data_IF_306406128742
#
_entry.id   IF_306406128742
#
_cell.length_a   1.000
_cell.length_b   1.000
_cell.length_c   1.000
_cell.angle_alpha   90.00
_cell.angle_beta   90.00
_cell.angle_gamma   90.00
#
_symmetry.space_group_name_H-M   'P 1'
#
loop_
_entity.id
_entity.type
_entity.pdbx_description
1 polymer ?
#
# COMPACT_ATOMS: atom_id res chain seq x y z
N UNK A 1 -10.37 -45.49 -4.20
CA UNK A 1 -10.32 -44.41 -3.40
C UNK A 1 -11.61 -43.24 -3.65
N UNK A 2 -12.20 -43.05 -2.42
CA UNK A 2 -13.75 -42.68 -2.02
C UNK A 2 -13.90 -41.15 -2.52
N UNK A 3 -14.35 -40.42 -3.62
CA UNK A 3 -14.68 -39.36 -3.66
C UNK A 3 -14.91 -38.63 -2.41
N UNK A 4 -14.95 -37.98 -1.87
CA UNK A 4 -15.88 -37.16 -0.70
C UNK A 4 -16.81 -36.59 -1.40
N UNK A 5 -17.94 -36.71 -1.24
CA UNK A 5 -19.02 -35.64 -1.80
C UNK A 5 -18.60 -34.44 -0.66
N UNK A 6 -18.98 -33.73 -1.24
CA UNK A 6 -18.88 -32.34 -0.91
C UNK A 6 -20.15 -31.72 0.05
N UNK A 7 -20.75 -31.89 1.22
CA UNK A 7 -21.74 -31.58 1.93
C UNK A 7 -22.57 -31.06 0.98
N UNK A 8 -23.41 -30.57 -0.13
CA UNK A 8 -24.45 -29.69 -0.63
C UNK A 8 -25.67 -29.30 0.68
N UNK A 9 -25.23 -28.37 1.10
CA UNK A 9 -25.54 -27.41 2.17
C UNK A 9 -27.03 -27.24 1.30
N UNK A 10 -28.55 -27.39 1.42
CA UNK A 10 -29.55 -26.94 0.76
C UNK A 10 -29.69 -25.52 1.08
N UNK A 11 -30.32 -25.27 0.49
CA UNK A 11 -30.58 -23.75 0.31
C UNK A 11 -31.30 -23.46 1.12
N UNK A 12 -31.42 -22.26 1.92
CA UNK A 12 -31.79 -21.92 3.13
C UNK A 12 -32.19 -20.58 3.24
N UNK A 13 -33.37 -20.50 3.37
CA UNK A 13 -34.02 -18.87 3.56
C UNK A 13 -32.72 -17.39 3.77
N UNK A 14 -31.71 -17.84 4.50
CA UNK A 14 -30.79 -16.89 5.09
C UNK A 14 -29.65 -16.93 3.56
N UNK A 15 -29.46 -18.02 3.01
CA UNK A 15 -28.44 -18.45 1.84
C UNK A 15 -29.24 -17.72 1.06
N UNK A 16 -30.39 -17.69 0.43
CA UNK A 16 -31.29 -17.19 -0.37
C UNK A 16 -31.04 -15.81 0.01
N UNK A 17 -31.34 -15.00 1.30
CA UNK A 17 -31.45 -13.45 1.44
C UNK A 17 -29.77 -13.06 1.41
N UNK A 18 -28.70 -13.54 1.34
CA UNK A 18 -27.97 -13.48 1.71
C UNK A 18 -27.27 -13.35 -0.42
N UNK A 19 -27.88 -14.16 -1.27
CA UNK A 19 -27.33 -14.47 -2.58
C UNK A 19 -28.32 -12.93 -3.19
N UNK A 20 -29.39 -12.66 -2.95
CA UNK A 20 -30.21 -11.75 -3.48
C UNK A 20 -29.39 -9.81 -3.26
N UNK A 21 -28.75 -9.85 -1.63
CA UNK A 21 -27.59 -9.00 -1.56
C UNK A 21 -26.48 -8.88 -2.63
N UNK A 22 -26.27 -9.82 -2.49
CA UNK A 22 -25.38 -10.23 -3.62
C UNK A 22 -25.43 -10.20 -4.94
N UNK A 23 -26.56 -9.98 -5.41
CA UNK A 23 -27.03 -9.81 -6.72
C UNK A 23 -27.56 -8.58 -6.68
N UNK A 24 -28.09 -7.67 -5.55
CA UNK A 24 -28.42 -6.45 -5.73
C UNK A 24 -27.41 -5.74 -5.97
N UNK A 25 -25.67 -5.57 -5.39
CA UNK A 25 -24.92 -5.14 -5.63
C UNK A 25 -23.77 -5.17 -6.59
N UNK A 26 -23.62 -6.16 -7.10
CA UNK A 26 -23.12 -6.62 -8.38
C UNK A 26 -23.69 -6.71 -9.06
N UNK A 27 -25.34 -6.70 -9.38
CA UNK A 27 -25.92 -6.50 -10.88
C UNK A 27 -26.09 -4.70 -10.78
N UNK A 28 -27.14 -4.75 -9.82
CA UNK A 28 -27.67 -3.44 -9.98
C UNK A 28 -26.94 -2.33 -9.46
N UNK A 29 -26.04 -2.41 -7.98
CA UNK A 29 -24.91 -1.50 -7.57
C UNK A 29 -24.05 -1.18 -8.73
N UNK A 30 -23.20 -2.18 -9.55
CA UNK A 30 -22.38 -2.05 -10.39
C UNK A 30 -22.81 -1.41 -11.65
N UNK A 31 -23.99 -1.42 -12.30
CA UNK A 31 -24.90 -0.38 -13.11
C UNK A 31 -24.69 0.63 -12.42
N UNK A 32 -25.65 0.99 -11.32
CA UNK A 32 -25.78 2.07 -11.16
C UNK A 32 -24.40 3.18 -10.76
N UNK A 33 -23.19 2.74 -10.43
CA UNK A 33 -21.72 3.15 -10.47
C UNK A 33 -21.51 3.46 -11.22
N UNK A 34 -21.90 2.31 -12.68
CA UNK A 34 -21.17 2.22 -14.29
C UNK A 34 -21.91 3.40 -14.41
N UNK A 35 -23.04 3.84 -14.40
CA UNK A 35 -24.03 4.88 -15.18
C UNK A 35 -23.61 6.37 -14.59
N UNK A 36 -23.04 6.43 -12.89
CA UNK A 36 -23.01 7.47 -12.66
C UNK A 36 -21.29 7.66 -13.55
N UNK A 37 -20.25 6.44 -13.79
CA UNK A 37 -18.96 6.68 -14.09
C UNK A 37 -19.54 7.54 -15.66
N UNK A 38 -19.73 6.77 -16.56
CA UNK A 38 -20.55 6.90 -17.68
C UNK A 38 -20.52 8.21 -18.25
N UNK A 39 -21.52 9.04 -17.10
CA UNK A 39 -22.25 10.56 -17.36
C UNK A 39 -20.74 11.41 -16.96
N UNK A 40 -19.97 10.77 -16.36
CA UNK A 40 -18.68 11.76 -16.16
C UNK A 40 -17.77 11.62 -17.04
N UNK A 41 -17.13 10.15 -17.44
CA UNK A 41 -16.49 10.01 -18.92
C UNK A 41 -16.97 8.81 -19.42
N UNK A 42 -17.67 9.53 -21.08
CA UNK A 42 -18.97 8.75 -21.67
C UNK A 42 -17.73 7.33 -22.56
N UNK A 43 -17.91 5.85 -22.61
CA UNK A 43 -17.55 5.19 -23.20
C UNK A 43 -16.67 5.81 -24.22
N UNK A 44 -17.51 6.54 -25.32
CA UNK A 44 -16.69 7.17 -26.28
C UNK A 44 -15.68 8.27 -26.10
N UNK A 45 -14.26 7.51 -26.48
CA UNK A 45 -13.41 8.77 -25.86
C UNK A 45 -12.74 7.72 -24.28
N UNK A 46 -12.95 7.42 -23.73
CA UNK A 46 -12.70 6.75 -22.63
C UNK A 46 -11.26 6.16 -22.65
N UNK A 47 -10.61 5.88 -23.58
CA UNK A 47 -9.02 5.57 -23.76
C UNK A 47 -8.00 6.67 -24.17
N UNK A 48 -9.16 8.18 -23.96
CA UNK A 48 -8.08 9.48 -24.04
C UNK A 48 -8.44 9.62 -22.64
N UNK A 49 -9.05 9.74 -22.07
CA UNK A 49 -9.16 10.03 -20.84
C UNK A 49 -8.19 8.83 -19.64
N UNK A 50 -8.30 7.68 -19.72
CA UNK A 50 -7.31 6.82 -19.42
C UNK A 50 -5.59 6.94 -19.54
N UNK A 51 -5.62 7.82 -20.41
CA UNK A 51 -3.89 7.93 -21.29
C UNK A 51 -3.28 9.12 -21.07
N UNK A 52 -4.46 10.20 -20.65
CA UNK A 52 -4.02 11.54 -20.83
C UNK A 52 -3.43 11.69 -19.32
N UNK A 53 -2.77 12.84 -18.76
CA UNK A 53 -2.61 13.41 -17.52
C UNK A 53 -3.47 14.22 -16.80
N UNK A 54 -3.75 14.28 -15.46
CA UNK A 54 -3.14 13.73 -14.71
C UNK A 54 -3.95 12.21 -14.29
N UNK A 55 -5.03 11.69 -15.13
CA UNK A 55 -5.43 10.31 -14.67
C UNK A 55 -4.88 8.91 -15.23
N UNK A 56 -3.64 9.04 -15.71
CA UNK A 56 -3.09 7.85 -16.36
C UNK A 56 -2.09 7.71 -15.26
N UNK A 57 -1.45 8.85 -14.27
CA UNK A 57 -0.47 9.27 -13.51
C UNK A 57 -1.31 8.40 -12.18
N UNK A 58 -2.27 9.10 -11.84
CA UNK A 58 -2.98 8.13 -10.64
C UNK A 58 -3.03 7.16 -10.98
N UNK A 59 -3.52 6.47 -11.73
CA UNK A 59 -4.04 5.11 -12.17
C UNK A 59 -2.79 4.50 -11.80
N UNK A 60 -1.20 4.88 -12.51
CA UNK A 60 0.16 4.07 -12.29
C UNK A 60 0.30 4.03 -11.05
N UNK A 61 0.49 5.03 -10.59
CA UNK A 61 0.32 4.67 -8.86
C UNK A 61 -0.71 3.99 -8.15
N UNK A 62 -1.85 4.24 -8.40
CA UNK A 62 -2.71 3.09 -7.92
C UNK A 62 -1.97 1.59 -7.89
N UNK A 63 -1.63 1.19 -9.35
CA UNK A 63 -1.25 0.15 -9.39
C UNK A 63 0.23 -0.80 -8.72
N UNK A 64 1.24 0.87 -8.82
CA UNK A 64 1.95 0.51 -7.82
C UNK A 64 1.92 0.09 -6.55
N UNK A 65 0.92 0.74 -5.84
CA UNK A 65 0.68 0.95 -4.40
C UNK A 65 -0.43 -0.76 -4.63
N UNK A 66 -0.80 -1.61 -5.23
CA UNK A 66 -1.33 -2.60 -5.37
C UNK A 66 -3.41 -2.26 -5.21
N UNK A 67 -3.48 -1.35 -5.49
CA UNK A 67 -4.71 -1.14 -5.38
C UNK A 67 -5.90 -1.41 -6.57
N UNK A 68 -4.74 -1.48 -7.74
CA UNK A 68 -5.43 -1.86 -9.29
C UNK A 68 -4.44 -3.24 -9.41
N UNK A 69 -4.98 -4.44 -9.27
CA UNK A 69 -4.63 -5.55 -9.86
C UNK A 69 -3.95 -5.94 -11.32
N UNK A 70 -3.74 -6.91 -11.75
CA UNK A 70 -3.00 -7.03 -12.97
C UNK A 70 -4.44 -7.15 -13.95
N UNK A 71 -5.31 -7.86 -13.48
CA UNK A 71 -6.83 -7.98 -14.04
C UNK A 71 -7.21 -6.65 -14.25
N UNK A 72 -7.34 -6.17 -13.34
CA UNK A 72 -8.26 -4.53 -13.95
C UNK A 72 -7.20 -3.80 -14.04
N UNK A 73 -5.90 -3.73 -14.45
CA UNK A 73 -5.11 -3.24 -15.27
C UNK A 73 -5.10 -3.61 -16.93
N UNK A 74 -5.28 -4.89 -17.26
CA UNK A 74 -5.51 -4.79 -18.32
C UNK A 74 -7.21 -4.55 -18.73
N UNK A 75 -7.90 -4.29 -17.85
CA UNK A 75 -8.93 -4.16 -18.66
C UNK A 75 -9.24 -2.55 -19.08
N UNK A 76 -8.15 -2.04 -18.20
CA UNK A 76 -8.07 -0.40 -18.63
C UNK A 76 -6.85 0.30 -19.58
N UNK A 77 -6.46 -0.27 -19.79
CA UNK A 77 -5.13 -0.46 -20.78
C UNK A 77 -5.46 -2.01 -21.59
N UNK A 78 -5.95 -2.21 -22.49
CA UNK A 78 -5.76 -3.01 -23.12
C UNK A 78 -5.08 -3.32 -24.26
N UNK A 79 -4.96 -4.43 -25.07
CA UNK A 79 -3.83 -4.17 -26.08
C UNK A 79 -4.45 -3.22 -27.38
N UNK A 80 -5.56 -3.09 -28.13
CA UNK A 80 -5.89 -2.45 -28.51
C UNK A 80 -6.87 -0.61 -27.65
N UNK A 81 -6.00 0.47 -27.34
CA UNK A 81 -6.32 1.44 -26.34
C UNK A 81 -7.76 1.73 -26.54
N UNK A 82 -8.52 1.36 -27.58
CA UNK A 82 -9.82 2.12 -27.94
C UNK A 82 -10.82 1.16 -28.09
N UNK A 83 -10.83 -0.08 -27.31
CA UNK A 83 -11.48 -1.34 -27.01
C UNK A 83 -12.14 -1.44 -25.56
N UNK A 84 -11.14 -0.31 -24.95
CA UNK A 84 -11.34 0.03 -23.74
C UNK A 84 -13.15 0.40 -23.25
N UNK A 85 -13.75 -0.58 -22.44
CA UNK A 85 -15.28 0.02 -22.26
C UNK A 85 -15.70 -0.50 -20.80
N UNK A 86 -16.66 0.18 -20.48
CA UNK A 86 -16.74 0.44 -18.53
C UNK A 86 -17.64 -0.68 -18.55
N UNK A 87 -18.89 -1.47 -19.22
CA UNK A 87 -19.17 -2.63 -19.40
C UNK A 87 -18.14 -4.01 -19.01
N UNK A 88 -17.21 -4.09 -18.83
CA UNK A 88 -16.87 -5.13 -18.35
C UNK A 88 -16.03 -5.39 -16.91
N UNK A 89 -15.98 -3.60 -16.19
CA UNK A 89 -15.89 -3.46 -15.08
C UNK A 89 -16.41 -3.83 -13.95
N UNK A 90 -15.92 -4.24 -13.26
CA UNK A 90 -16.72 -5.02 -12.06
C UNK A 90 -16.90 -3.25 -10.51
N UNK A 91 -17.47 -3.92 -9.46
CA UNK A 91 -17.98 -2.87 -8.33
C UNK A 91 -16.61 -2.13 -8.03
N UNK A 92 -15.82 -3.13 -7.54
CA UNK A 92 -14.27 -3.06 -7.27
C UNK A 92 -13.61 -1.44 -8.11
N UNK A 93 -13.57 -2.16 -9.62
CA UNK A 93 -12.92 -1.07 -10.34
C UNK A 93 -13.72 0.25 -10.40
N UNK A 94 -15.13 0.24 -10.31
CA UNK A 94 -15.92 1.51 -10.73
C UNK A 94 -15.58 2.47 -9.49
N UNK A 95 -15.74 1.72 -8.17
CA UNK A 95 -15.37 2.31 -7.18
C UNK A 95 -14.47 3.22 -6.93
N UNK A 96 -13.06 2.61 -7.63
CA UNK A 96 -11.72 3.35 -7.51
C UNK A 96 -11.83 4.28 -8.78
N UNK A 97 -12.58 3.81 -9.93
CA UNK A 97 -12.16 4.98 -10.83
C UNK A 97 -13.08 6.47 -10.87
N UNK A 98 -14.44 6.37 -9.52
CA UNK A 98 -14.83 7.22 -9.25
C UNK A 98 -14.68 8.43 -8.09
N UNK A 99 -13.48 7.26 -7.33
CA UNK A 99 -13.05 8.01 -6.15
C UNK A 99 -11.22 8.83 -6.88
N UNK A 100 -10.80 8.10 -7.58
CA UNK A 100 -9.75 8.93 -7.87
C UNK A 100 -10.03 9.52 -9.34
N UNK A 101 -10.26 9.22 -10.47
CA UNK A 101 -10.12 10.18 -11.30
C UNK A 101 -11.63 11.01 -12.28
N UNK A 102 -12.70 10.92 -11.15
CA UNK A 102 -13.89 11.43 -11.53
C UNK A 102 -14.24 12.79 -10.96
N UNK A 103 -12.70 13.20 -10.33
CA UNK A 103 -12.70 14.23 -9.69
C UNK A 103 -14.09 15.17 -8.67
N UNK A 104 -14.07 13.25 -7.82
CA UNK A 104 -15.55 13.93 -6.76
C UNK A 104 -14.61 14.07 -5.37
N UNK A 105 -14.98 15.00 -5.20
CA UNK A 105 -14.57 15.14 -3.33
C UNK A 105 -15.26 13.92 -2.32
N UNK A 106 -14.45 13.27 -1.47
CA UNK A 106 -14.98 12.68 -0.78
C UNK A 106 -15.90 13.55 0.18
N UNK A 107 -16.69 12.14 0.61
CA UNK A 107 -17.94 12.56 1.72
C UNK A 107 -16.83 13.10 3.06
N UNK A 108 -17.81 13.30 3.81
CA UNK A 108 -17.31 14.03 5.25
C UNK A 108 -16.32 13.25 6.30
N UNK A 109 -16.89 11.69 6.08
CA UNK A 109 -16.33 10.87 6.96
C UNK A 109 -14.93 10.09 6.16
N UNK A 110 -15.35 10.67 4.76
CA UNK A 110 -14.09 9.81 3.52
C UNK A 110 -14.59 8.42 3.03
N UNK A 111 -14.24 7.79 2.46
CA UNK A 111 -14.31 6.47 1.50
C UNK A 111 -14.41 5.43 2.01
N UNK A 112 -13.78 5.22 2.97
CA UNK A 112 -13.90 4.21 3.80
C UNK A 112 -14.63 4.09 4.74
N UNK A 113 -15.19 4.84 5.34
CA UNK A 113 -16.43 4.42 6.77
C UNK A 113 -17.71 4.90 6.25
N UNK A 114 -18.36 4.55 6.67
CA UNK A 114 -20.10 4.74 6.53
C UNK A 114 -20.79 5.83 6.56
N UNK A 115 -21.12 6.51 5.91
CA UNK A 115 -21.79 8.30 5.74
C UNK A 115 -23.03 8.00 6.84
N UNK A 116 -23.01 9.38 7.39
CA UNK A 116 -24.48 9.46 8.16
C UNK A 116 -25.44 9.45 7.25
N UNK A 117 -26.71 8.65 8.10
CA UNK A 117 -27.80 8.77 6.93
C UNK A 117 -28.62 9.90 6.18
N UNK A 118 -28.05 10.77 7.08
CA UNK A 118 -29.09 12.59 6.92
C UNK A 118 -27.74 13.11 5.51
N UNK A 119 -26.17 12.27 4.97
CA UNK A 119 -25.54 12.74 4.12
C UNK A 119 -26.62 12.20 3.06
N UNK A 120 -27.26 12.52 1.98
CA UNK A 120 -27.73 12.32 0.68
C UNK A 120 -27.16 12.84 -0.49
N UNK A 121 -25.70 13.18 -0.55
CA UNK A 121 -24.91 13.33 -1.87
C UNK A 121 -24.53 12.24 -2.26
N UNK A 122 -24.44 12.68 -3.74
CA UNK A 122 -23.98 11.19 -4.52
C UNK A 122 -22.60 10.59 -4.14
N UNK A 123 -21.68 11.24 -3.43
CA UNK A 123 -20.63 10.90 -3.04
C UNK A 123 -20.66 10.13 -1.63
N UNK A 124 -21.32 9.93 -1.02
CA UNK A 124 -22.30 9.50 0.18
C UNK A 124 -22.28 7.91 -0.43
N UNK A 125 -23.23 8.37 -1.20
CA UNK A 125 -24.14 7.13 -1.60
C UNK A 125 -22.74 5.90 -2.53
N UNK A 126 -22.01 6.23 -3.19
CA UNK A 126 -20.71 5.57 -3.31
C UNK A 126 -19.97 5.33 -2.29
N UNK A 127 -19.99 5.82 -1.33
CA UNK A 127 -19.20 5.06 -0.38
C UNK A 127 -19.79 4.44 0.32
N UNK A 128 -21.02 4.48 0.66
CA UNK A 128 -22.22 3.86 1.43
C UNK A 128 -22.48 2.17 0.60
N UNK A 129 -22.14 2.40 -0.91
CA UNK A 129 -22.30 0.64 -1.85
C UNK A 129 -20.69 -0.10 -2.20
N UNK A 130 -20.08 0.62 -1.14
CA UNK A 130 -18.86 0.28 -1.05
C UNK A 130 -18.76 -0.54 0.42
N UNK A 131 -18.95 0.41 1.62
CA UNK A 131 -19.11 -0.10 2.54
C UNK A 131 -20.03 -1.27 2.66
N UNK A 132 -21.56 -1.34 2.27
CA UNK A 132 -21.95 -2.45 2.19
C UNK A 132 -21.53 -3.76 1.58
N UNK A 133 -20.67 -3.26 0.27
CA UNK A 133 -20.12 -4.30 -0.38
C UNK A 133 -19.29 -5.25 0.66
N UNK A 134 -18.36 -4.25 1.26
CA UNK A 134 -17.46 -5.00 2.00
C UNK A 134 -17.97 -5.60 3.52
N UNK A 135 -19.17 -5.20 3.87
CA UNK A 135 -19.59 -5.71 5.19
C UNK A 135 -20.73 -7.01 4.20
N UNK A 136 -21.09 -6.89 3.25
CA UNK A 136 -22.13 -8.29 3.11
C UNK A 136 -21.21 -9.30 2.24
N UNK A 137 -20.36 -9.30 1.79
CA UNK A 137 -19.11 -10.03 1.43
C UNK A 137 -18.22 -10.12 1.26
N UNK A 138 -17.52 -8.97 1.50
CA UNK A 138 -15.92 -8.26 1.60
C UNK A 138 -15.50 -8.99 2.88
N UNK A 139 -16.44 -9.45 3.91
CA UNK A 139 -15.61 -9.54 5.52
C UNK A 139 -16.93 -10.63 6.30
N UNK A 140 -18.09 -11.12 5.44
CA UNK A 140 -18.38 -12.28 5.34
C UNK A 140 -17.65 -13.34 5.78
N UNK A 141 -18.36 -13.62 7.15
CA UNK A 141 -18.08 -15.20 7.62
C UNK A 141 -18.79 -16.24 7.04
N UNK A 142 -19.84 -16.28 7.08
CA UNK A 142 -20.75 -17.18 6.32
C UNK A 142 -21.60 -16.58 5.16
N UNK A 143 -22.06 -17.52 4.27
CA UNK A 143 -22.71 -16.66 3.10
C UNK A 143 -24.44 -17.36 3.25
N UNK A 144 -24.97 -16.22 4.56
CA UNK A 144 -26.14 -16.41 5.02
C UNK A 144 -26.74 -15.05 5.53
N UNK A 145 -27.87 -14.74 6.07
CA UNK A 145 -28.05 -13.39 6.65
C UNK A 145 -29.74 -13.28 6.77
N UNK A 146 -29.90 -13.53 8.58
CA UNK A 146 -30.92 -13.36 8.54
C UNK A 146 -31.98 -12.81 8.00
N UNK A 147 -33.28 -12.70 8.38
CA UNK A 147 -34.19 -11.86 7.59
C UNK A 147 -34.28 -10.22 7.95
N UNK A 148 -33.86 -9.90 9.69
CA UNK A 148 -34.15 -8.64 10.55
C UNK A 148 -32.81 -7.87 8.87
N UNK A 149 -31.41 -8.49 9.36
CA UNK A 149 -30.26 -7.83 8.37
C UNK A 149 -30.10 -7.32 7.27
N UNK A 150 -31.01 -8.61 6.47
CA UNK A 150 -31.48 -8.65 5.24
C UNK A 150 -32.34 -7.25 4.68
N UNK A 151 -33.86 -7.33 5.63
CA UNK A 151 -34.48 -6.27 5.27
C UNK A 151 -33.58 -4.67 5.13
N UNK A 152 -32.54 -4.65 6.79
CA UNK A 152 -32.34 -3.45 6.44
C UNK A 152 -30.96 -3.40 5.95
N UNK A 153 -30.56 -3.93 5.52
CA UNK A 153 -29.42 -4.34 4.21
C UNK A 153 -29.88 -3.89 3.16
N UNK A 154 -31.24 -4.49 2.22
CA UNK A 154 -31.41 -4.36 1.56
C UNK A 154 -32.11 -2.80 0.92
N UNK A 155 -32.76 -2.47 2.26
CA UNK A 155 -33.62 -0.74 1.98
C UNK A 155 -32.24 0.17 2.07
N UNK A 156 -31.02 -0.08 2.44
CA UNK A 156 -29.94 0.93 2.90
C UNK A 156 -29.36 0.95 1.11
N UNK A 157 -28.95 -0.49 0.93
CA UNK A 157 -28.55 -0.23 -0.81
C UNK A 157 -29.38 0.30 -1.86
N UNK A 158 -30.74 -0.18 -1.42
CA UNK A 158 -31.96 0.19 -2.40
C UNK A 158 -31.49 1.88 -2.23
N UNK A 159 -31.50 2.36 -0.85
CA UNK A 159 -31.59 3.74 -0.93
C UNK A 159 -30.68 4.43 -1.63
N UNK A 160 -29.57 3.87 -1.03
CA UNK A 160 -28.23 4.60 -1.78
C UNK A 160 -27.87 4.62 -3.56
N UNK A 161 -28.29 3.63 -4.00
CA UNK A 161 -28.36 3.33 -5.57
C UNK A 161 -29.74 4.33 -6.20
N UNK A 162 -30.65 4.33 -5.53
CA UNK A 162 -31.98 5.56 -5.87
C UNK A 162 -31.44 6.78 -5.83
N UNK A 163 -30.79 6.80 -4.35
CA UNK A 163 -30.07 8.15 -4.63
C UNK A 163 -28.79 8.35 -5.26
N UNK A 164 -27.86 7.48 -5.68
CA UNK A 164 -27.09 7.98 -6.55
C UNK A 164 -27.74 8.30 -8.03
N UNK A 165 -28.46 7.28 -8.56
CA UNK A 165 -28.87 6.86 -10.24
C UNK A 165 -30.19 7.50 -10.74
N UNK A 166 -31.18 7.85 -9.46
CA UNK A 166 -32.60 8.38 -9.56
C UNK A 166 -33.51 7.22 -9.19
N UNK A 167 -34.98 7.39 -8.87
CA UNK A 167 -36.05 6.54 -8.74
C UNK A 167 -36.41 5.51 -9.87
N UNK A 168 -35.53 5.44 -11.08
CA UNK A 168 -35.91 4.81 -12.54
C UNK A 168 -35.26 3.39 -12.20
N UNK A 169 -34.50 3.30 -10.96
CA UNK A 169 -33.87 2.01 -10.68
C UNK A 169 -35.06 1.30 -9.58
N UNK A 170 -35.83 1.74 -9.15
CA UNK A 170 -36.91 1.54 -7.73
C UNK A 170 -37.55 -0.22 -8.74
N UNK A 171 -37.62 -0.09 -10.03
CA UNK A 171 -39.13 -1.37 -10.52
C UNK A 171 -38.10 -2.06 -10.52
N UNK A 172 -36.61 -2.34 -10.85
CA UNK A 172 -35.34 -2.81 -10.97
C UNK A 172 -35.61 -3.79 -9.70
N UNK A 173 -35.12 -2.97 -8.64
CA UNK A 173 -34.58 -3.32 -7.73
C UNK A 173 -35.89 -4.29 -6.82
N UNK A 174 -36.99 -3.78 -6.81
CA UNK A 174 -38.07 -4.18 -6.50
C UNK A 174 -38.59 -5.62 -6.89
N UNK A 175 -38.36 -5.68 -8.03
CA UNK A 175 -38.47 -6.73 -9.00
C UNK A 175 -37.29 -8.04 -8.46
N UNK A 176 -36.21 -7.49 -7.93
CA UNK A 176 -35.22 -8.34 -7.60
C UNK A 176 -35.47 -8.82 -5.87
N UNK A 177 -36.14 -8.30 -5.34
CA UNK A 177 -36.44 -9.10 -3.85
C UNK A 177 -36.92 -9.91 -4.08
N UNK A 178 -38.08 -9.64 -4.99
CA UNK A 178 -39.78 -10.37 -5.32
C UNK A 178 -39.12 -11.71 -6.22
N UNK A 179 -38.52 -11.66 -6.74
CA UNK A 179 -38.02 -12.55 -7.78
C UNK A 179 -37.79 -14.01 -7.25
N UNK A 180 -38.43 -15.48 -7.63
CA UNK A 180 -37.92 -16.37 -6.98
C UNK A 180 -36.81 -17.00 -7.44
N UNK A 181 -36.10 -17.19 -6.76
CA UNK A 181 -34.52 -17.27 -6.78
C UNK A 181 -34.64 -19.37 -7.72
N UNK A 182 -34.37 -18.76 -9.03
CA UNK A 182 -34.38 -19.99 -9.64
C UNK A 182 -32.78 -20.94 -9.40
N UNK A 183 -32.63 -22.21 -9.31
CA UNK A 183 -31.82 -22.91 -8.91
C UNK A 183 -30.62 -22.89 -9.69
N UNK A 184 -30.52 -22.47 -11.34
CA UNK A 184 -29.57 -22.10 -11.76
C UNK A 184 -28.82 -20.68 -11.26
N UNK A 185 -29.47 -19.58 -10.99
CA UNK A 185 -29.64 -17.93 -10.57
C UNK A 185 -28.40 -18.85 -8.71
N UNK A 186 -29.29 -19.85 -8.11
CA UNK A 186 -28.27 -20.07 -7.06
C UNK A 186 -26.93 -20.49 -6.87
N UNK A 187 -27.07 -21.31 -8.19
CA UNK A 187 -25.63 -21.90 -8.40
C UNK A 187 -24.49 -20.84 -9.02
N UNK A 188 -25.03 -19.72 -9.87
CA UNK A 188 -24.04 -19.06 -10.44
C UNK A 188 -23.51 -18.38 -8.70
N UNK A 189 -24.64 -17.99 -8.05
CA UNK A 189 -24.02 -17.25 -6.79
C UNK A 189 -23.20 -18.05 -5.56
N UNK A 190 -23.56 -19.37 -5.95
CA UNK A 190 -22.89 -20.20 -5.00
C UNK A 190 -21.87 -20.45 -5.94
N UNK A 191 -21.09 -19.97 -6.76
CA UNK A 191 -19.53 -20.49 -7.84
C UNK A 191 -19.10 -18.80 -7.07
N UNK A 192 -19.47 -17.97 -7.48
CA UNK A 192 -19.24 -16.87 -6.62
C UNK A 192 -18.94 -16.39 -5.85
N UNK A 193 -19.29 -16.95 -4.20
CA UNK A 193 -19.15 -17.18 -3.20
C UNK A 193 -17.88 -17.89 -3.24
N UNK A 194 -17.51 -19.25 -3.65
CA UNK A 194 -16.51 -19.88 -3.91
C UNK A 194 -15.33 -19.39 -3.96
N UNK A 195 -15.38 -18.54 -5.25
CA UNK A 195 -14.64 -17.38 -5.82
C UNK A 195 -14.20 -16.61 -4.94
N UNK A 196 -14.80 -15.99 -4.28
CA UNK A 196 -14.64 -14.82 -3.31
C UNK A 196 -13.84 -15.06 -2.34
N UNK A 197 -14.64 -16.65 -1.23
CA UNK A 197 -13.78 -16.93 -0.97
C UNK A 197 -12.11 -17.62 -0.99
N UNK A 198 -11.89 -18.11 -2.47
CA UNK A 198 -10.66 -18.51 -2.62
C UNK A 198 -9.83 -17.61 -2.71
N UNK A 199 -10.45 -15.96 -2.98
CA UNK A 199 -9.83 -14.48 -3.45
C UNK A 199 -9.72 -13.96 -2.08
N UNK A 200 -9.87 -14.25 -0.80
CA UNK A 200 -10.02 -14.17 0.23
C UNK A 200 -8.85 -14.75 1.04
N UNK A 201 -8.65 -16.37 0.96
CA UNK A 201 -8.06 -16.68 1.17
C UNK A 201 -6.56 -17.17 0.60
N UNK A 202 -6.70 -16.68 -0.54
CA UNK A 202 -5.15 -16.45 -1.83
C UNK A 202 -5.24 -14.72 -1.22
N UNK A 203 -5.49 -13.91 -0.74
CA UNK A 203 -5.11 -12.64 -0.41
C UNK A 203 -4.22 -12.65 1.00
N UNK A 204 -5.32 -13.29 1.84
CA UNK A 204 -4.62 -14.31 3.33
C UNK A 204 -3.12 -14.32 3.40
N UNK A 205 -2.93 -15.55 2.06
CA UNK A 205 -1.62 -15.89 1.69
C UNK A 205 -0.89 -14.67 1.30
N UNK A 206 -0.77 -14.13 0.81
CA UNK A 206 -0.11 -12.74 -0.23
C UNK A 206 0.50 -12.09 1.19
N UNK A 207 -0.67 -11.53 2.17
CA UNK A 207 -0.58 -10.55 3.02
C UNK A 207 0.84 -11.75 4.53
N UNK A 208 0.68 -12.76 4.46
CA UNK A 208 1.23 -13.68 5.12
C UNK A 208 2.74 -13.42 4.81
N UNK A 209 2.58 -13.83 3.25
CA UNK A 209 4.41 -13.41 2.86
C UNK A 209 4.66 -12.26 2.95
N UNK A 210 4.05 -10.92 2.89
CA UNK A 210 4.73 -9.58 2.76
C UNK A 210 5.00 -9.43 4.32
N UNK A 211 4.10 -10.27 5.36
CA UNK A 211 4.16 -10.08 7.16
C UNK A 211 6.01 -10.69 7.11
N UNK A 212 5.64 -11.84 6.30
CA UNK A 212 7.15 -12.61 6.67
C UNK A 212 8.30 -12.17 6.32
N UNK A 213 8.10 -11.29 4.96
CA UNK A 213 9.33 -10.49 3.87
C UNK A 213 9.47 -9.08 5.33
N UNK A 214 9.02 -8.72 5.60
CA UNK A 214 8.40 -7.57 6.23
C UNK A 214 9.23 -7.70 7.70
N UNK A 215 9.45 -9.02 7.97
CA UNK A 215 10.20 -9.00 9.67
C UNK A 215 11.54 -9.55 8.97
N UNK A 216 11.92 -10.34 7.94
CA UNK A 216 13.14 -10.64 7.84
C UNK A 216 14.04 -9.42 7.08
N UNK A 217 13.34 -8.15 6.66
CA UNK A 217 13.92 -6.93 6.30
C UNK A 217 14.54 -6.24 7.09
N UNK A 218 13.25 -6.28 8.63
CA UNK A 218 13.29 -5.66 9.49
C UNK A 218 14.10 -6.13 10.82
N UNK A 219 14.80 -7.74 10.09
CA UNK A 219 16.36 -8.28 10.84
C UNK A 219 17.42 -8.02 10.41
N UNK A 220 17.60 -7.56 9.05
CA UNK A 220 18.38 -7.50 8.24
C UNK A 220 19.05 -5.83 8.58
N UNK A 221 18.20 -5.09 8.50
CA UNK A 221 18.00 -3.45 9.03
C UNK A 221 18.66 -3.41 10.47
N UNK A 222 18.45 -4.48 10.95
CA UNK A 222 18.83 -4.54 12.91
C UNK A 222 19.86 -4.94 12.92
N UNK A 223 20.59 -6.06 11.83
CA UNK A 223 21.96 -5.97 11.61
C UNK A 223 22.80 -4.69 11.21
N UNK A 224 22.52 -4.44 10.06
CA UNK A 224 23.16 -3.17 9.31
C UNK A 224 23.65 -2.17 10.66
N UNK A 225 22.74 -1.71 10.94
CA UNK A 225 22.29 -0.91 12.40
C UNK A 225 23.57 -1.49 13.21
N UNK A 226 23.74 -2.48 13.97
CA UNK A 226 24.74 -3.01 14.69
C UNK A 226 26.37 -2.94 14.19
N UNK A 227 26.31 -3.19 12.43
CA UNK A 227 27.79 -3.14 12.18
C UNK A 227 28.36 -1.64 12.11
N UNK A 228 27.18 -0.68 11.69
CA UNK A 228 27.45 0.14 11.71
C UNK A 228 27.78 1.18 12.37
N UNK A 229 27.14 0.84 13.70
CA UNK A 229 27.80 0.91 14.98
C UNK A 229 29.31 0.25 15.51
N UNK A 230 29.61 -0.46 15.25
CA UNK A 230 30.80 -0.78 15.53
C UNK A 230 31.72 -0.09 14.28
N UNK A 231 31.92 0.14 13.29
CA UNK A 231 32.51 0.47 12.42
C UNK A 231 32.85 2.08 13.10
N UNK A 232 31.66 3.11 13.52
CA UNK A 232 31.80 4.25 14.18
C UNK A 232 32.64 3.91 15.49
N UNK A 233 32.14 3.30 16.53
CA UNK A 233 33.32 2.70 17.73
C UNK A 233 35.18 2.58 17.24
N UNK A 234 35.00 1.63 16.19
CA UNK A 234 36.51 1.46 15.50
C UNK A 234 37.14 2.64 15.06
N UNK A 235 36.34 4.01 14.46
CA UNK A 235 36.52 4.86 13.92
C UNK A 235 37.00 5.66 14.73
N UNK A 236 36.31 6.05 15.48
CA UNK A 236 36.70 6.75 16.86
C UNK A 236 38.05 6.13 17.95
N UNK A 237 38.36 4.95 17.81
CA UNK A 237 39.37 4.67 18.18
C UNK A 237 40.60 4.78 17.79
N UNK A 238 40.57 4.71 16.05
CA UNK A 238 41.28 5.05 15.27
C UNK A 238 41.74 6.24 14.92
N UNK A 239 41.10 7.80 15.02
CA UNK A 239 40.96 8.81 15.56
C UNK A 239 41.96 8.88 16.48
N UNK A 240 41.53 8.64 17.59
CA UNK A 240 42.25 8.86 18.94
C UNK A 240 43.66 8.26 18.48
N UNK A 241 43.90 7.09 17.97
CA UNK A 241 45.47 6.95 18.05
C UNK A 241 46.61 7.74 17.34
N UNK A 242 45.48 8.29 16.00
CA UNK A 242 45.61 9.18 15.30
C UNK A 242 46.71 10.30 15.69
N UNK A 243 45.97 11.04 16.22
CA UNK A 243 45.91 11.93 17.59
C UNK A 243 47.34 11.68 17.99
N UNK A 244 47.00 10.69 19.01
CA UNK A 244 48.58 10.03 19.82
C UNK A 244 49.79 10.51 19.05
N UNK A 245 49.76 8.76 17.67
CA UNK A 245 50.80 9.45 17.07
C UNK A 245 51.68 10.97 16.24
N UNK A 246 50.61 11.69 16.26
CA UNK A 246 51.32 13.44 15.78
C UNK A 246 51.82 13.95 16.73
N UNK A 247 51.13 13.73 18.09
CA UNK A 247 51.84 13.91 19.30
C UNK A 247 52.86 13.23 19.70
N UNK A 248 53.19 12.37 19.40
CA UNK A 248 54.65 11.64 19.49
C UNK A 248 55.67 11.91 18.71
N UNK A 249 55.12 11.81 17.64
CA UNK A 249 55.67 12.53 16.21
C UNK A 249 56.08 13.92 16.17
N UNK A 250 55.46 14.82 16.56
CA UNK A 250 56.11 16.27 17.01
C UNK A 250 57.22 16.11 17.85
N UNK A 251 56.78 15.53 19.40
CA UNK A 251 57.80 15.29 20.58
C UNK A 251 58.94 14.74 20.01
N UNK A 252 58.98 14.05 18.92
CA UNK A 252 60.58 13.24 18.73
C UNK A 252 61.13 14.39 18.01
N UNK A 253 60.80 15.16 17.24
CA UNK A 253 61.18 16.14 16.21
C UNK A 253 62.00 17.09 17.07
N UNK A 254 60.96 17.61 18.33
CA UNK A 254 61.60 18.67 19.65
C UNK A 254 62.64 18.36 20.50
N UNK A 255 62.89 16.82 20.48
CA UNK A 255 63.72 16.19 20.92
C UNK A 255 64.72 15.95 19.91
N UNK A 256 64.97 15.86 18.71
CA UNK A 256 66.01 15.74 17.65
C UNK A 256 66.42 17.31 17.19
N UNK A 257 65.39 18.00 17.12
CA UNK A 257 66.09 19.30 17.68
C UNK A 257 67.13 19.78 18.79
N UNK A 258 66.25 19.50 19.85
CA UNK A 258 67.56 20.10 21.44
C UNK A 258 68.49 19.01 20.96
N UNK A 259 68.73 17.61 20.61
CA UNK A 259 70.26 17.37 20.69
C UNK A 259 71.10 17.73 19.42
N UNK A 260 70.70 18.58 18.60
CA UNK A 260 71.65 19.11 17.52
C UNK A 260 72.34 20.41 18.71
N UNK A 261 70.76 21.47 19.32
CA UNK A 261 71.67 22.28 19.87
C UNK A 261 72.61 21.82 20.66
N UNK A 262 72.30 20.72 21.77
CA UNK A 262 73.35 20.50 22.34
C UNK A 262 74.48 20.04 21.86
N UNK A 263 74.48 19.19 21.10
CA UNK A 263 75.63 19.34 19.93
C UNK A 263 76.85 20.50 19.57
N UNK A 264 75.94 21.54 19.25
CA UNK A 264 76.44 22.36 18.90
C UNK A 264 76.89 23.43 20.07
N UNK A 265 76.49 23.21 21.09
CA UNK A 265 76.94 23.45 22.18
C UNK A 265 78.18 23.30 23.11
N UNK A 266 78.59 21.80 22.86
CA UNK A 266 79.50 21.10 23.03
C UNK A 266 80.47 20.79 21.95
N UNK A 267 80.45 21.71 21.17
CA UNK A 267 81.51 21.55 20.02
C UNK A 267 82.43 22.63 20.47
N UNK A 268 81.35 23.57 20.39
CA UNK A 268 81.89 25.59 21.03
C UNK A 268 82.39 25.50 22.56
N UNK A 269 82.06 24.45 23.61
CA UNK A 269 82.87 24.15 24.73
C UNK A 269 84.19 23.47 24.66
N UNK A 270 84.61 22.61 23.78
CA UNK A 270 85.74 22.16 23.20
C UNK A 270 86.01 23.10 22.22
N UNK A 271 86.01 23.58 21.82
CA UNK A 271 86.69 25.10 21.00
C UNK A 271 86.97 25.89 22.10
N UNK A 272 86.40 26.36 23.04
CA UNK A 272 86.68 27.45 24.20
C UNK A 272 88.18 26.82 24.85
N UNK A 273 87.47 25.29 25.22
CA UNK A 273 88.81 24.59 26.05
C UNK A 273 89.86 24.70 25.15
N UNK A 274 89.87 24.13 24.20
CA UNK A 274 91.48 23.97 23.30
C UNK A 274 92.05 25.78 23.32
N UNK A 275 91.05 26.44 22.82
CA UNK A 275 91.63 28.44 23.00
C UNK A 275 92.23 28.53 24.25
N UNK A 276 92.04 28.23 25.26
CA UNK A 276 92.77 28.26 26.83
C UNK A 276 93.35 27.92 26.81
N UNK A 277 93.39 26.83 26.90
CA UNK A 277 95.20 25.63 26.63
C UNK A 277 96.10 26.46 26.08
N UNK A 278 95.61 27.06 24.94
CA UNK A 278 96.92 27.74 23.72
C UNK A 278 97.16 28.73 24.76
N UNK A 279 95.98 29.86 25.43
CA UNK A 279 96.81 31.12 26.54
C UNK A 279 97.84 31.24 27.44
N UNK A 280 97.21 29.37 28.06
CA UNK A 280 97.92 29.48 29.23
C UNK A 280 99.50 28.71 29.06
N UNK A 281 99.64 28.37 27.77
CA UNK A 281 100.93 28.11 26.62
C UNK A 281 101.62 28.93 26.68
N UNK A 282 101.45 30.65 26.36
CA UNK A 282 102.12 31.45 25.78
C UNK A 282 102.38 32.54 27.25
N UNK A 283 101.54 32.44 28.40
CA UNK A 283 101.76 33.45 29.58
C UNK A 283 103.33 32.54 31.07
N UNK A 284 103.38 31.33 30.62
CA UNK A 284 104.43 30.66 31.21
C UNK A 284 105.80 30.83 30.73
#
# INVERSE_FOLDING_TARGET
MASAATPASPSTKKTTNYARLCRLLVDVGSQALRDTFDTIHPPKGLHTVLGRHPEHATLKSLKSKRVLNATQWGKLYPAIPSSVSSKGFDITLLMVLLRNICKLAPPSTGWDSLPPSTDFSKQANIARLKYYRNTVYGHASQASVDDVAFNNYWQEISNAIVGLVGAGYGAAISNLQNECMDPDTEEHYSQLLKQWKNDEDNVKEKLQEIEASTWNIKKDLNQLRCEVGNIVEKLDTMMARQQETKDREKMTNDIDQMKSEIGNIQDKLSSLMMARKEETQHQG
#
